data_IF_154291655473
#
_entry.id   IF_154291655473
#
_cell.length_a   1.000
_cell.length_b   1.000
_cell.length_c   1.000
_cell.angle_alpha   90.00
_cell.angle_beta   90.00
_cell.angle_gamma   90.00
#
_symmetry.space_group_name_H-M   'P 1'
#
loop_
_entity.id
_entity.type
_entity.pdbx_description
1 polymer ?
#
# COMPACT_ATOMS: atom_id res chain seq x y z
N UNK A 1 -23.68 -1.86 -103.69
CA UNK A 1 -22.75 -1.82 -103.02
C UNK A 1 -22.82 -1.67 -102.18
N UNK A 2 -22.18 -2.35 -101.15
CA UNK A 2 -22.89 -3.58 -99.87
C UNK A 2 -21.72 -2.81 -98.89
N UNK A 3 -22.33 -2.73 -98.19
CA UNK A 3 -21.54 -2.15 -96.66
C UNK A 3 -22.10 -3.34 -95.18
N UNK A 4 -21.23 -4.36 -94.84
CA UNK A 4 -22.18 -5.07 -93.95
C UNK A 4 -21.56 -4.66 -92.70
N UNK A 5 -22.27 -4.61 -91.18
CA UNK A 5 -22.16 -4.57 -90.16
C UNK A 5 -21.30 -5.34 -89.43
N UNK A 6 -20.53 -5.33 -88.71
CA UNK A 6 -19.83 -6.46 -87.89
C UNK A 6 -20.88 -6.65 -86.65
N UNK A 7 -20.55 -7.50 -86.48
CA UNK A 7 -21.45 -8.47 -84.73
C UNK A 7 -20.61 -7.64 -83.60
N UNK A 8 -20.90 -7.27 -82.74
CA UNK A 8 -20.84 -7.00 -81.52
C UNK A 8 -20.75 -7.96 -80.73
N UNK A 9 -19.82 -8.89 -80.19
CA UNK A 9 -19.71 -9.89 -79.47
C UNK A 9 -19.71 -9.44 -77.59
N UNK A 10 -21.02 -9.49 -77.08
CA UNK A 10 -21.23 -9.13 -75.72
C UNK A 10 -20.17 -10.34 -74.94
N UNK A 11 -19.73 -9.09 -74.51
CA UNK A 11 -18.68 -10.60 -73.50
C UNK A 11 -19.64 -10.55 -71.75
N UNK A 12 -19.96 -11.21 -71.76
CA UNK A 12 -20.70 -11.33 -70.19
C UNK A 12 -19.75 -11.11 -69.34
N UNK A 13 -20.23 -10.56 -68.14
CA UNK A 13 -19.14 -10.37 -66.86
C UNK A 13 -19.06 -11.76 -65.94
N UNK A 14 -17.92 -11.85 -65.57
CA UNK A 14 -17.47 -12.73 -65.19
C UNK A 14 -17.95 -13.07 -63.43
N UNK A 15 -18.90 -13.73 -63.18
CA UNK A 15 -19.51 -13.53 -61.71
C UNK A 15 -18.18 -14.24 -60.46
N UNK A 16 -17.21 -12.79 -60.53
CA UNK A 16 -16.32 -13.52 -59.18
C UNK A 16 -16.90 -14.08 -58.12
N UNK A 17 -17.09 -15.21 -57.80
CA UNK A 17 -17.46 -15.58 -56.29
C UNK A 17 -16.07 -15.17 -55.02
N UNK A 18 -16.94 -14.41 -54.15
CA UNK A 18 -15.65 -14.14 -52.96
C UNK A 18 -14.95 -15.60 -52.86
N UNK A 19 -13.56 -15.03 -52.54
CA UNK A 19 -13.00 -16.48 -52.33
C UNK A 19 -13.02 -16.91 -50.94
N UNK A 20 -13.62 -18.11 -50.71
CA UNK A 20 -13.89 -18.51 -48.99
C UNK A 20 -12.76 -18.68 -48.51
N UNK A 21 -11.93 -17.58 -47.53
CA UNK A 21 -11.08 -18.27 -46.82
C UNK A 21 -10.41 -19.38 -46.17
N UNK A 22 -9.91 -20.00 -46.19
CA UNK A 22 -9.31 -21.60 -45.51
C UNK A 22 -9.80 -21.21 -44.36
N UNK A 23 -10.37 -22.65 -43.69
CA UNK A 23 -10.58 -23.07 -42.63
C UNK A 23 -9.94 -22.27 -41.08
N UNK A 24 -8.46 -22.76 -41.94
CA UNK A 24 -7.36 -22.38 -41.02
C UNK A 24 -7.17 -20.65 -40.53
N UNK A 25 -7.57 -20.05 -41.48
CA UNK A 25 -7.47 -18.59 -41.44
C UNK A 25 -8.46 -18.07 -40.61
N UNK A 26 -9.74 -18.90 -40.83
CA UNK A 26 -10.89 -18.49 -40.02
C UNK A 26 -10.71 -18.74 -37.86
N UNK A 27 -10.11 -19.70 -38.39
CA UNK A 27 -9.99 -20.31 -36.42
C UNK A 27 -8.72 -19.80 -35.85
N UNK A 28 -8.24 -19.34 -36.84
CA UNK A 28 -6.73 -18.45 -36.30
C UNK A 28 -7.08 -16.65 -35.77
N UNK A 29 -7.91 -16.03 -36.90
CA UNK A 29 -8.54 -14.84 -35.98
C UNK A 29 -10.13 -15.16 -34.86
N UNK A 30 -10.58 -16.04 -35.07
CA UNK A 30 -11.19 -16.13 -33.49
C UNK A 30 -10.44 -16.70 -32.36
N UNK A 31 -9.74 -17.08 -32.81
CA UNK A 31 -8.55 -17.83 -30.98
C UNK A 31 -7.92 -16.14 -31.07
N UNK A 32 -7.44 -15.73 -32.22
CA UNK A 32 -6.77 -14.24 -31.83
C UNK A 32 -7.76 -12.69 -31.47
N UNK A 33 -9.31 -13.08 -31.72
CA UNK A 33 -9.88 -12.15 -31.02
C UNK A 33 -10.32 -12.55 -29.47
N UNK A 34 -10.45 -13.94 -28.94
CA UNK A 34 -10.30 -14.63 -28.28
C UNK A 34 -9.40 -14.27 -26.66
N UNK A 35 -7.93 -13.84 -27.62
CA UNK A 35 -6.98 -13.58 -26.84
C UNK A 35 -6.95 -11.78 -26.72
N UNK A 36 -7.41 -11.35 -27.46
CA UNK A 36 -7.66 -9.71 -27.72
C UNK A 36 -8.61 -9.84 -26.52
N UNK A 37 -9.61 -10.24 -26.70
CA UNK A 37 -11.14 -9.99 -25.50
C UNK A 37 -10.60 -10.02 -24.17
N UNK A 38 -9.79 -11.53 -24.13
CA UNK A 38 -9.30 -11.58 -22.41
C UNK A 38 -8.30 -10.88 -22.04
N UNK A 39 -7.47 -9.97 -23.10
CA UNK A 39 -6.61 -9.33 -22.81
C UNK A 39 -6.98 -7.92 -22.58
N UNK A 40 -8.47 -7.32 -22.92
CA UNK A 40 -9.25 -5.92 -22.95
C UNK A 40 -10.03 -6.17 -21.69
N UNK A 41 -9.95 -7.72 -20.92
CA UNK A 41 -11.34 -8.08 -19.37
C UNK A 41 -9.95 -7.89 -18.59
N UNK A 42 -9.06 -7.92 -18.88
CA UNK A 42 -7.55 -7.85 -17.72
C UNK A 42 -7.25 -6.63 -17.44
N UNK A 43 -7.85 -5.95 -18.52
CA UNK A 43 -7.42 -4.56 -18.62
C UNK A 43 -8.42 -3.78 -17.99
N UNK A 44 -9.49 -3.70 -17.65
CA UNK A 44 -10.31 -3.04 -16.14
C UNK A 44 -10.30 -3.08 -15.14
N UNK A 45 -8.91 -2.45 -14.61
CA UNK A 45 -9.05 -2.23 -13.10
C UNK A 45 -9.09 -1.45 -13.20
N UNK A 46 -10.30 -0.92 -12.32
CA UNK A 46 -10.80 0.57 -12.06
C UNK A 46 -10.33 0.72 -10.73
N UNK A 47 -9.06 1.82 -11.23
CA UNK A 47 -8.64 2.67 -9.71
C UNK A 47 -9.85 3.28 -9.08
N UNK A 48 -10.44 3.30 -7.90
CA UNK A 48 -10.81 3.74 -7.16
C UNK A 48 -10.01 5.23 -7.28
N UNK A 49 -10.93 6.26 -7.31
CA UNK A 49 -10.05 7.78 -7.38
C UNK A 49 -9.92 7.73 -5.90
N UNK A 50 -8.79 8.52 -5.65
CA UNK A 50 -8.47 8.87 -3.99
C UNK A 50 -9.28 9.67 -3.03
N UNK A 51 -9.96 9.66 -2.43
CA UNK A 51 -10.97 10.11 -1.66
C UNK A 51 -9.87 11.24 -0.67
N UNK A 52 -9.28 12.56 -0.74
CA UNK A 52 -8.96 13.21 0.26
C UNK A 52 -10.28 13.84 1.11
N UNK A 53 -10.08 13.23 2.62
CA UNK A 53 -11.14 13.78 3.65
C UNK A 53 -11.34 15.58 3.29
N UNK A 54 -12.13 16.28 4.01
CA UNK A 54 -12.10 17.77 3.82
C UNK A 54 -11.10 17.79 5.62
N UNK A 55 -10.84 19.26 5.20
CA UNK A 55 -10.13 19.62 6.94
C UNK A 55 -10.91 19.30 7.79
N UNK A 56 -10.46 18.75 8.86
CA UNK A 56 -11.03 18.92 10.02
C UNK A 56 -11.59 19.94 10.36
N UNK A 57 -12.57 20.56 11.19
CA UNK A 57 -12.80 21.69 12.42
C UNK A 57 -12.63 21.82 13.65
N UNK A 58 -11.75 20.43 14.25
CA UNK A 58 -11.22 19.83 15.73
C UNK A 58 -10.06 19.41 15.26
N UNK A 59 -9.55 19.38 16.58
CA UNK A 59 -8.05 19.03 16.98
C UNK A 59 -8.56 17.35 17.15
N UNK A 60 -9.93 16.79 17.77
CA UNK A 60 -10.16 15.35 17.89
C UNK A 60 -11.46 15.32 16.55
N UNK A 61 -10.91 14.32 15.98
CA UNK A 61 -12.42 13.76 14.81
C UNK A 61 -12.55 12.39 15.10
N UNK A 62 -13.42 12.09 15.61
CA UNK A 62 -13.90 10.62 15.22
C UNK A 62 -15.13 10.69 14.28
N UNK A 63 -14.75 9.98 13.35
CA UNK A 63 -15.98 9.47 12.46
C UNK A 63 -15.91 8.25 12.47
N UNK A 64 -15.29 7.43 13.25
CA UNK A 64 -15.60 5.73 13.16
C UNK A 64 -16.84 5.34 14.79
N UNK A 65 -16.93 6.52 15.39
CA UNK A 65 -17.53 6.49 16.41
C UNK A 65 -17.27 5.46 17.43
N UNK A 66 -15.86 5.41 17.88
CA UNK A 66 -15.40 4.13 18.69
C UNK A 66 -15.37 4.88 19.91
N UNK A 67 -15.40 6.25 19.91
CA UNK A 67 -14.47 7.00 20.81
C UNK A 67 -16.00 7.73 21.88
N UNK A 68 -16.07 7.54 23.30
CA UNK A 68 -17.80 8.40 23.70
C UNK A 68 -17.47 9.81 23.60
N UNK A 69 -18.80 10.14 23.55
CA UNK A 69 -18.65 12.09 23.47
C UNK A 69 -17.96 12.46 24.23
N UNK A 70 -18.04 12.24 25.54
CA UNK A 70 -17.56 12.82 26.86
C UNK A 70 -15.55 12.63 27.16
N UNK A 71 -15.40 11.53 26.07
CA UNK A 71 -13.68 11.31 25.59
C UNK A 71 -13.65 12.22 25.11
N UNK A 72 -13.80 12.31 23.45
CA UNK A 72 -13.81 13.32 22.58
C UNK A 72 -13.36 14.65 22.36
N UNK A 73 -14.85 15.39 23.51
CA UNK A 73 -14.78 16.41 23.98
C UNK A 73 -13.55 16.98 25.17
N UNK A 74 -12.98 15.78 26.24
CA UNK A 74 -11.92 16.44 27.02
C UNK A 74 -10.48 16.25 25.55
N UNK A 75 -10.57 14.93 24.94
CA UNK A 75 -9.34 14.83 23.78
C UNK A 75 -9.05 16.87 23.60
N UNK A 76 -10.09 16.67 22.70
CA UNK A 76 -10.30 18.06 21.95
C UNK A 76 -9.67 19.62 22.51
N UNK A 77 -10.01 19.22 23.71
CA UNK A 77 -9.59 20.67 25.06
C UNK A 77 -7.89 20.30 25.44
N UNK A 78 -7.74 19.15 25.40
CA UNK A 78 -6.68 18.90 25.82
C UNK A 78 -5.56 19.05 24.33
N UNK A 79 -6.04 18.85 23.39
CA UNK A 79 -5.15 18.99 22.12
C UNK A 79 -5.18 20.69 21.90
N UNK A 80 -6.73 21.36 22.06
CA UNK A 80 -6.36 22.78 21.64
C UNK A 80 -5.81 23.61 22.99
N UNK A 81 -5.64 22.96 24.37
CA UNK A 81 -4.76 23.78 25.02
C UNK A 81 -3.40 23.34 25.29
N UNK A 82 -3.13 21.84 24.39
CA UNK A 82 -1.51 21.76 24.21
C UNK A 82 -0.81 22.92 22.92
N UNK A 83 -1.49 22.98 21.92
CA UNK A 83 -1.42 23.61 21.05
C UNK A 83 -0.80 25.55 21.65
N UNK A 84 -2.13 25.96 22.33
CA UNK A 84 -1.75 27.15 23.22
C UNK A 84 -0.55 27.06 24.09
N UNK A 85 0.22 26.41 24.67
CA UNK A 85 1.21 26.06 25.52
C UNK A 85 2.01 26.18 24.97
N UNK A 86 2.35 25.30 23.45
CA UNK A 86 3.65 25.14 22.87
C UNK A 86 3.85 25.87 21.52
N UNK A 87 2.86 26.11 21.00
CA UNK A 87 2.20 26.51 19.42
C UNK A 87 2.63 25.57 18.06
N UNK A 88 2.35 24.06 19.13
CA UNK A 88 2.34 22.96 18.41
C UNK A 88 1.36 22.20 17.86
N UNK A 89 0.67 21.79 16.91
CA UNK A 89 -0.73 21.46 16.19
C UNK A 89 -0.49 20.21 16.55
N UNK A 90 -1.58 19.31 17.52
CA UNK A 90 -1.66 17.97 16.99
C UNK A 90 -2.95 17.73 16.65
N UNK A 91 -3.48 16.67 15.64
CA UNK A 91 -4.63 16.49 15.50
C UNK A 91 -4.73 15.22 15.60
N UNK A 92 -6.25 14.52 15.62
CA UNK A 92 -6.24 13.09 15.81
C UNK A 92 -7.45 12.74 15.16
N UNK A 93 -7.41 11.64 13.57
CA UNK A 93 -8.19 11.36 13.12
C UNK A 93 -9.07 10.21 12.93
N UNK A 94 -10.00 9.52 13.32
CA UNK A 94 -9.79 8.52 13.23
C UNK A 94 -11.21 7.88 12.40
N UNK A 95 -11.44 6.78 11.59
CA UNK A 95 -11.38 6.92 10.31
C UNK A 95 -12.34 5.44 10.72
N UNK A 96 -13.56 4.89 9.98
CA UNK A 96 -13.92 3.56 9.59
C UNK A 96 -12.74 2.74 8.71
N UNK A 97 -12.56 3.52 8.00
CA UNK A 97 -11.83 2.55 7.00
C UNK A 97 -10.88 4.05 6.04
N UNK A 98 -9.66 3.34 5.55
CA UNK A 98 -9.10 4.16 4.40
C UNK A 98 -9.61 4.11 3.14
N UNK A 99 -9.76 5.05 2.33
CA UNK A 99 -10.50 5.15 0.93
C UNK A 99 -9.43 4.90 0.19
N UNK A 100 -8.35 4.26 0.10
CA UNK A 100 -8.14 4.22 -1.23
C UNK A 100 -6.58 3.04 -1.20
N UNK A 101 -6.17 1.98 -2.00
CA UNK A 101 -5.87 1.32 -2.25
C UNK A 101 -4.20 1.72 -2.25
N UNK A 102 -3.66 3.12 -1.76
CA UNK A 102 -2.04 3.40 -1.80
C UNK A 102 -1.71 3.12 -0.54
N UNK A 103 -0.28 3.11 -0.43
CA UNK A 103 0.05 2.84 0.96
C UNK A 103 -0.09 3.93 2.18
N UNK A 104 -0.08 3.51 3.45
CA UNK A 104 -0.82 4.34 4.38
C UNK A 104 0.20 5.48 4.49
N UNK A 105 1.31 5.45 4.54
CA UNK A 105 2.15 6.44 4.69
C UNK A 105 1.92 7.48 3.94
N UNK A 106 1.79 7.44 2.37
CA UNK A 106 1.77 7.88 0.93
C UNK A 106 0.64 8.77 1.37
N UNK A 107 -0.38 7.85 1.74
CA UNK A 107 -2.08 8.21 1.67
C UNK A 107 -2.40 9.45 2.95
N UNK A 108 -1.67 8.85 4.32
CA UNK A 108 -2.08 9.75 4.99
C UNK A 108 -0.98 11.22 5.29
N UNK A 109 -0.04 11.26 4.15
CA UNK A 109 0.95 12.24 4.13
C UNK A 109 0.11 13.14 3.32
N UNK A 110 -0.61 12.89 1.89
CA UNK A 110 -1.23 13.83 1.14
C UNK A 110 -2.67 14.51 2.03
N UNK A 111 -3.25 13.41 2.94
CA UNK A 111 -4.33 13.81 4.00
C UNK A 111 -3.67 15.49 4.68
N UNK A 112 -2.61 15.19 5.69
CA UNK A 112 -1.86 15.96 6.07
C UNK A 112 -1.60 17.29 5.62
N UNK A 113 -0.75 17.02 4.33
CA UNK A 113 -0.83 18.25 3.75
C UNK A 113 -1.77 19.09 3.22
N UNK A 114 -3.19 17.95 2.70
CA UNK A 114 -4.25 18.84 2.18
C UNK A 114 -4.66 19.62 3.67
N UNK A 115 -4.79 19.19 4.96
CA UNK A 115 -4.82 20.15 5.75
C UNK A 115 -4.80 20.83 6.36
N UNK A 116 -3.24 21.30 6.33
CA UNK A 116 -2.32 21.92 6.60
C UNK A 116 -1.56 22.05 8.24
N UNK A 117 -1.53 21.24 8.57
CA UNK A 117 -1.67 20.93 10.14
C UNK A 117 -0.46 22.09 10.44
N UNK A 118 -0.43 22.50 11.45
CA UNK A 118 0.63 23.23 11.96
C UNK A 118 1.12 24.67 10.92
N UNK A 119 1.97 25.31 11.72
CA UNK A 119 2.06 26.73 11.23
C UNK A 119 3.36 26.78 10.31
N UNK A 120 2.76 27.42 9.18
CA UNK A 120 3.94 27.37 7.76
C UNK A 120 5.11 27.56 7.94
N UNK A 121 5.18 28.35 8.80
CA UNK A 121 6.81 28.75 9.22
C UNK A 121 7.46 27.90 9.88
N UNK A 122 6.78 27.12 10.73
CA UNK A 122 7.65 26.38 11.70
C UNK A 122 7.39 24.89 11.58
N UNK A 123 6.66 24.44 10.48
CA UNK A 123 5.76 23.37 9.85
C UNK A 123 5.60 22.10 11.26
N UNK A 124 5.30 22.88 12.15
CA UNK A 124 5.08 22.26 13.59
C UNK A 124 3.57 21.22 13.97
N UNK A 125 3.40 20.34 12.66
CA UNK A 125 2.02 19.47 13.13
C UNK A 125 2.08 18.16 13.23
N UNK A 126 1.35 17.52 13.98
CA UNK A 126 1.18 16.25 14.69
C UNK A 126 -0.38 15.35 13.42
N UNK A 127 -0.02 14.69 13.19
CA UNK A 127 -1.59 13.73 12.50
C UNK A 127 -1.32 12.76 12.99
N UNK A 128 -2.11 12.08 13.97
CA UNK A 128 -2.36 10.45 14.15
C UNK A 128 -3.74 9.87 13.38
N UNK A 129 -3.36 9.35 12.29
CA UNK A 129 -4.55 8.70 11.63
C UNK A 129 -4.73 7.20 12.06
N UNK A 130 -6.16 6.83 12.71
CA UNK A 130 -6.38 5.61 12.77
C UNK A 130 -7.26 5.27 11.57
N UNK A 131 -7.68 3.64 11.39
CA UNK A 131 -8.48 2.97 10.03
C UNK A 131 -8.62 2.02 11.09
N UNK A 132 -9.88 2.02 11.70
CA UNK A 132 -10.26 0.91 12.37
C UNK A 132 -10.67 -0.31 11.66
N UNK A 133 -11.12 -0.61 10.60
CA UNK A 133 -11.66 -1.45 9.65
C UNK A 133 -10.58 -2.45 9.24
N UNK A 134 -9.18 -1.63 8.82
CA UNK A 134 -7.72 -1.78 8.25
C UNK A 134 -7.12 -2.18 9.63
N UNK A 135 -7.75 -1.75 10.76
CA UNK A 135 -6.23 -2.34 11.55
C UNK A 135 -5.22 -1.31 11.29
N UNK A 136 -5.15 -0.39 11.08
CA UNK A 136 -3.97 0.62 10.91
C UNK A 136 -3.98 1.79 11.54
N UNK A 137 -2.83 2.15 12.10
CA UNK A 137 -2.59 3.92 12.56
C UNK A 137 -1.35 4.61 11.98
N UNK A 138 -1.02 5.46 12.09
CA UNK A 138 -0.20 6.34 11.56
C UNK A 138 0.18 7.33 11.92
N UNK A 139 1.17 7.49 12.44
CA UNK A 139 1.55 9.14 12.96
C UNK A 139 2.31 10.51 11.85
N UNK A 140 2.10 11.23 11.32
CA UNK A 140 2.40 12.02 10.45
C UNK A 140 3.21 13.22 11.02
N UNK A 141 4.30 13.22 10.91
CA UNK A 141 4.88 14.65 11.57
C UNK A 141 5.37 15.59 10.27
N UNK A 142 5.29 16.54 10.60
CA UNK A 142 5.36 18.29 10.03
C UNK A 142 7.42 18.13 10.46
N UNK A 143 8.08 18.76 9.67
CA UNK A 143 9.34 18.68 9.47
C UNK A 143 10.14 19.73 10.94
N UNK A 144 9.13 20.47 11.07
CA UNK A 144 9.63 21.13 12.40
C UNK A 144 9.61 20.24 13.74
N UNK A 145 9.34 19.43 13.70
CA UNK A 145 9.08 18.42 15.02
C UNK A 145 9.83 16.55 14.48
N UNK A 146 10.54 16.69 13.92
CA UNK A 146 11.29 15.24 13.41
C UNK A 146 12.20 15.34 14.29
N UNK A 147 12.77 16.70 14.60
CA UNK A 147 13.79 16.37 15.82
C UNK A 147 13.13 15.83 16.96
N UNK A 148 12.24 16.03 17.29
CA UNK A 148 11.22 15.90 19.08
C UNK A 148 10.78 14.64 18.75
N UNK A 149 9.89 14.19 17.73
CA UNK A 149 8.94 13.11 17.45
C UNK A 149 9.88 12.46 15.98
N UNK A 150 10.75 11.83 15.58
CA UNK A 150 11.48 11.43 14.78
C UNK A 150 10.89 9.83 14.53
N UNK A 151 10.77 9.37 12.98
CA UNK A 151 10.02 8.06 13.04
C UNK A 151 10.25 6.91 13.96
N UNK A 152 11.30 6.90 14.83
CA UNK A 152 11.64 5.90 15.79
C UNK A 152 10.82 5.69 17.01
N UNK A 153 10.64 7.00 16.93
CA UNK A 153 9.60 7.09 18.22
C UNK A 153 8.34 7.36 17.73
N UNK A 154 7.94 8.11 16.70
CA UNK A 154 6.31 7.69 16.35
C UNK A 154 6.33 6.30 16.40
N UNK A 155 7.12 5.34 15.48
CA UNK A 155 7.05 3.84 15.72
C UNK A 155 6.96 3.47 17.08
N UNK A 156 7.44 3.62 17.65
CA UNK A 156 7.33 3.18 19.32
C UNK A 156 6.14 3.46 19.83
N UNK A 157 5.59 4.90 19.69
CA UNK A 157 4.27 5.00 20.63
C UNK A 157 3.33 4.13 19.48
N UNK A 158 3.08 4.00 18.69
CA UNK A 158 2.03 3.39 17.54
C UNK A 158 1.94 1.71 18.00
N UNK A 159 3.36 0.99 18.32
CA UNK A 159 3.62 -0.29 18.22
C UNK A 159 3.55 -0.69 19.65
N UNK A 160 4.13 -0.08 21.06
CA UNK A 160 4.37 -0.30 22.00
C UNK A 160 3.32 0.37 23.02
N UNK A 161 2.54 1.48 22.57
CA UNK A 161 1.88 2.30 23.62
C UNK A 161 0.38 2.36 23.18
N UNK A 162 0.05 2.26 21.47
CA UNK A 162 -1.22 2.25 21.28
C UNK A 162 -1.76 0.82 21.02
N UNK A 163 -1.33 0.02 20.07
CA UNK A 163 -1.51 -1.03 19.63
C UNK A 163 -2.14 -2.15 20.79
N UNK A 164 -1.25 -2.09 22.02
CA UNK A 164 -1.82 -3.22 22.92
C UNK A 164 -3.65 -2.94 23.70
N UNK A 165 -3.44 -1.56 23.63
CA UNK A 165 -5.46 -1.02 23.65
C UNK A 165 -5.66 -1.48 22.81
N UNK A 166 -5.78 -1.08 21.46
CA UNK A 166 -6.54 -0.93 20.40
C UNK A 166 -6.52 -2.70 19.91
N UNK A 167 -5.82 -3.99 20.27
CA UNK A 167 -6.02 -5.09 20.34
C UNK A 167 -7.35 -5.62 20.77
N UNK A 168 -7.09 -5.04 22.39
CA UNK A 168 -8.58 -5.33 23.36
C UNK A 168 -9.33 -4.67 23.65
N UNK A 169 -9.55 -3.93 22.12
CA UNK A 169 -10.61 -3.55 21.98
C UNK A 169 -10.86 -1.61 22.25
N UNK A 170 -9.97 -1.29 23.79
CA UNK A 170 -9.83 0.34 24.25
C UNK A 170 -9.49 0.93 23.30
N UNK A 171 -9.85 1.45 22.47
CA UNK A 171 -9.88 2.47 21.66
C UNK A 171 -9.39 3.83 22.64
N UNK A 172 -10.55 4.45 23.55
CA UNK A 172 -10.46 5.24 24.51
C UNK A 172 -9.23 5.39 24.83
N UNK A 173 -8.63 4.03 25.87
CA UNK A 173 -7.38 3.82 26.42
C UNK A 173 -6.25 4.24 25.42
N UNK A 174 -5.91 3.55 24.45
CA UNK A 174 -5.10 3.83 23.44
C UNK A 174 -4.74 4.68 22.72
N UNK A 175 -6.01 5.41 22.74
CA UNK A 175 -5.95 7.35 21.88
C UNK A 175 -5.48 8.06 23.46
N UNK A 176 -5.97 8.16 24.49
CA UNK A 176 -5.16 8.56 25.77
C UNK A 176 -3.52 8.96 25.75
N UNK A 177 -3.37 7.32 25.72
CA UNK A 177 -1.70 6.95 26.21
C UNK A 177 -1.58 7.50 24.68
N UNK A 178 -1.63 7.66 23.63
CA UNK A 178 -0.90 8.19 22.11
C UNK A 178 -1.08 9.56 22.26
N UNK A 179 -1.94 10.28 22.67
CA UNK A 179 -1.92 11.28 22.80
C UNK A 179 -0.97 12.34 23.95
N UNK A 180 -1.01 11.40 25.14
CA UNK A 180 0.39 11.81 26.28
C UNK A 180 1.63 11.20 25.68
N UNK A 181 1.64 10.49 24.84
CA UNK A 181 3.47 10.09 24.72
C UNK A 181 3.63 11.17 23.52
N UNK A 182 3.01 11.70 22.65
CA UNK A 182 2.70 12.69 21.37
C UNK A 182 3.57 13.51 22.21
N UNK A 183 2.62 14.03 22.98
CA UNK A 183 3.44 15.20 24.03
C UNK A 183 4.32 15.40 24.76
N UNK A 184 4.75 14.61 25.79
CA UNK A 184 5.99 13.79 26.18
C UNK A 184 7.35 13.84 24.83
N UNK A 185 6.66 13.44 24.16
CA UNK A 185 7.61 13.79 22.41
C UNK A 185 8.22 14.62 22.07
N UNK A 186 7.00 15.48 22.43
CA UNK A 186 6.88 16.83 21.55
C UNK A 186 7.85 18.16 22.73
N UNK A 187 7.53 17.99 23.95
CA UNK A 187 8.29 18.41 25.06
C UNK A 187 9.93 17.65 25.46
N UNK A 188 9.79 17.16 24.59
CA UNK A 188 11.38 16.27 24.93
C UNK A 188 11.69 14.87 26.19
N UNK A 189 10.24 14.52 26.78
CA UNK A 189 10.34 14.14 28.01
C UNK A 189 10.11 12.57 27.65
N UNK A 190 9.26 11.96 26.73
CA UNK A 190 9.45 10.69 26.30
C UNK A 190 10.26 9.95 26.42
N UNK A 191 9.90 8.52 27.32
CA UNK A 191 11.22 7.45 27.13
C UNK A 191 10.66 6.00 26.49
N UNK A 192 11.56 6.32 25.26
CA UNK A 192 11.05 5.24 24.49
C UNK A 192 11.11 3.52 25.29
N UNK A 193 10.67 2.49 25.01
CA UNK A 193 10.70 1.43 25.10
C UNK A 193 12.05 0.20 25.58
N UNK A 194 12.71 0.84 25.23
CA UNK A 194 14.08 0.36 25.57
C UNK A 194 14.57 -0.72 24.50
N UNK A 195 13.61 -1.01 23.65
CA UNK A 195 13.69 -1.94 22.64
C UNK A 195 14.57 -1.59 21.22
N UNK A 196 15.86 -2.18 20.88
CA UNK A 196 16.65 -1.99 19.76
C UNK A 196 15.97 -2.40 18.46
N UNK A 197 15.79 -2.51 17.52
CA UNK A 197 15.67 -2.80 16.24
C UNK A 197 15.92 -4.34 15.84
N UNK A 198 17.20 -4.44 16.64
CA UNK A 198 17.36 -5.92 16.60
C UNK A 198 16.93 -6.79 17.33
N UNK A 199 16.02 -6.06 18.66
CA UNK A 199 15.83 -7.49 19.24
C UNK A 199 14.17 -7.56 18.97
N UNK A 200 13.37 -6.44 18.04
CA UNK A 200 12.24 -6.78 17.05
C UNK A 200 11.89 -7.91 16.05
N UNK A 201 13.73 -8.12 15.72
CA UNK A 201 13.52 -9.30 14.20
C UNK A 201 13.93 -10.33 15.20
N UNK A 202 14.20 -10.73 16.24
CA UNK A 202 14.36 -11.46 17.21
C UNK A 202 13.21 -12.76 17.25
N UNK A 203 11.98 -11.52 17.96
CA UNK A 203 11.03 -12.08 18.38
C UNK A 203 9.71 -12.72 17.52
N UNK A 204 10.26 -12.50 16.22
CA UNK A 204 9.18 -13.01 15.33
C UNK A 204 10.10 -14.23 14.34
N UNK A 205 11.11 -14.87 14.66
CA UNK A 205 12.08 -15.70 14.06
C UNK A 205 11.80 -17.25 14.49
N UNK A 206 11.51 -17.71 14.60
CA UNK A 206 11.08 -19.10 14.95
C UNK A 206 10.35 -20.09 14.73
N UNK A 207 9.72 -20.41 13.59
CA UNK A 207 9.77 -22.04 13.08
C UNK A 207 10.60 -22.27 11.87
N UNK A 208 10.56 -21.49 10.94
CA UNK A 208 11.05 -21.40 9.84
C UNK A 208 12.26 -22.16 9.27
N UNK A 209 13.25 -22.66 10.18
CA UNK A 209 14.23 -23.29 9.84
C UNK A 209 13.73 -25.16 10.88
N UNK A 210 13.04 -25.46 11.18
CA UNK A 210 12.65 -26.32 11.57
C UNK A 210 11.20 -26.68 10.34
N UNK A 211 10.25 -26.02 10.06
CA UNK A 211 9.55 -26.05 8.80
C UNK A 211 10.42 -26.10 7.61
N UNK A 212 11.40 -25.55 7.39
CA UNK A 212 12.27 -25.76 6.40
C UNK A 212 12.87 -27.39 6.28
N UNK A 213 13.38 -27.60 7.60
CA UNK A 213 13.79 -29.20 7.77
C UNK A 213 12.87 -30.17 7.41
N UNK A 214 11.72 -30.40 7.79
CA UNK A 214 10.80 -30.79 8.24
C UNK A 214 10.03 -30.89 6.40
N UNK A 215 10.05 -29.84 5.68
CA UNK A 215 9.63 -30.02 4.05
C UNK A 215 10.55 -30.50 3.65
N UNK A 216 12.05 -30.07 3.70
CA UNK A 216 12.83 -31.28 3.11
C UNK A 216 12.94 -32.47 3.38
N UNK A 217 12.75 -33.20 4.34
CA UNK A 217 12.62 -34.32 4.93
C UNK A 217 11.48 -35.09 4.25
N UNK A 218 10.34 -34.05 4.16
CA UNK A 218 8.94 -34.67 3.64
C UNK A 218 9.36 -34.68 2.02
N UNK A 219 10.17 -33.69 1.41
CA UNK A 219 10.49 -33.70 -0.13
C UNK A 219 11.21 -35.35 -0.30
N UNK A 220 12.29 -35.65 0.65
CA UNK A 220 13.11 -36.94 0.59
C UNK A 220 11.91 -38.24 0.82
N UNK A 221 10.99 -37.95 1.72
CA UNK A 221 10.54 -38.98 2.00
C UNK A 221 9.54 -39.13 0.46
N UNK A 222 8.85 -38.38 0.12
CA UNK A 222 8.33 -38.24 -1.17
C UNK A 222 8.98 -39.06 -2.28
N UNK A 223 10.12 -38.26 -2.89
CA UNK A 223 10.53 -38.67 -3.60
C UNK A 223 11.40 -40.63 -3.15
N UNK A 224 11.73 -40.60 -2.44
CA UNK A 224 11.82 -42.61 -2.16
C UNK A 224 10.61 -43.25 -2.38
N UNK A 225 9.31 -42.83 -2.37
CA UNK A 225 8.14 -43.36 -1.95
C UNK A 225 7.57 -43.26 -3.63
N UNK A 226 7.92 -42.20 -4.23
CA UNK A 226 7.80 -42.35 -5.62
C UNK A 226 8.74 -43.16 -6.46
N UNK A 227 9.88 -43.46 -6.24
CA UNK A 227 10.93 -44.53 -6.87
C UNK A 227 10.14 -45.69 -6.58
N UNK A 228 9.49 -45.98 -5.35
CA UNK A 228 9.37 -47.23 -5.14
C UNK A 228 7.95 -47.81 -5.63
N UNK A 229 7.54 -46.47 -6.65
CA UNK A 229 5.66 -46.66 -7.05
C UNK A 229 5.94 -46.48 -8.37
N UNK A 230 6.86 -45.52 -8.83
CA UNK A 230 7.29 -45.89 -10.54
C UNK A 230 8.53 -46.49 -10.90
N UNK A 231 8.56 -47.97 -11.48
CA UNK A 231 9.09 -48.52 -12.22
C UNK A 231 9.23 -47.71 -13.47
N UNK A 232 9.37 -46.47 -14.12
CA UNK A 232 9.44 -46.40 -15.43
C UNK A 232 11.05 -45.69 -15.59
N UNK A 233 12.03 -46.25 -16.15
CA UNK A 233 13.22 -45.89 -17.13
C UNK A 233 13.53 -44.66 -17.61
N UNK A 234 13.98 -43.89 -17.66
CA UNK A 234 14.42 -42.83 -18.74
C UNK A 234 15.66 -42.69 -18.71
N UNK A 235 16.47 -42.99 -19.92
CA UNK A 235 17.81 -42.84 -20.25
C UNK A 235 18.08 -41.42 -20.71
N UNK A 236 18.80 -40.88 -19.99
CA UNK A 236 19.69 -40.38 -20.25
C UNK A 236 19.90 -39.10 -21.48
N UNK A 237 19.91 -38.24 -21.44
CA UNK A 237 20.43 -36.46 -22.39
C UNK A 237 21.83 -35.91 -21.56
N UNK A 238 22.73 -35.83 -21.94
CA UNK A 238 23.90 -35.02 -21.10
C UNK A 238 23.64 -33.44 -21.61
N UNK A 239 23.06 -33.21 -20.51
CA UNK A 239 23.39 -31.51 -19.94
C UNK A 239 23.90 -31.12 -18.65
N UNK A 240 25.00 -30.24 -18.98
CA UNK A 240 25.51 -29.61 -17.54
C UNK A 240 25.02 -29.31 -16.78
N UNK A 241 25.36 -28.21 -15.53
CA UNK A 241 24.78 -27.50 -14.69
C UNK A 241 24.46 -26.30 -15.20
N UNK A 242 23.34 -25.44 -15.14
CA UNK A 242 23.19 -24.41 -14.83
C UNK A 242 23.93 -23.61 -14.27
N UNK A 243 24.42 -22.74 -13.53
CA UNK A 243 24.98 -22.14 -12.47
C UNK A 243 24.27 -20.68 -12.92
N UNK A 244 23.32 -20.35 -11.97
CA UNK A 244 22.91 -18.90 -11.63
C UNK A 244 23.84 -18.11 -11.43
N UNK A 245 24.46 -16.99 -11.44
CA UNK A 245 24.65 -16.49 -10.41
C UNK A 245 23.61 -15.63 -9.56
N UNK A 246 23.82 -15.04 -8.68
CA UNK A 246 23.16 -14.36 -7.09
C UNK A 246 23.33 -12.73 -7.83
N UNK A 247 22.54 -12.26 -8.46
CA UNK A 247 22.29 -11.24 -8.83
C UNK A 247 21.78 -10.42 -7.57
N UNK A 248 22.92 -9.38 -7.50
CA UNK A 248 22.98 -8.58 -6.42
C UNK A 248 22.05 -7.46 -6.87
N UNK A 249 20.58 -7.04 -6.69
CA UNK A 249 20.00 -6.21 -7.13
C UNK A 249 19.84 -5.15 -5.66
N UNK A 250 21.20 -3.76 -6.17
CA UNK A 250 20.51 -2.86 -4.91
C UNK A 250 19.89 -1.81 -5.62
N UNK A 251 18.67 -1.88 -4.96
CA UNK A 251 17.31 -0.82 -5.18
C UNK A 251 17.80 0.75 -4.42
N UNK A 252 18.08 1.25 -5.39
CA UNK A 252 18.58 3.03 -4.66
C UNK A 252 17.01 3.33 -4.68
N UNK A 253 17.03 4.41 -4.09
CA UNK A 253 16.15 4.38 -3.37
C UNK A 253 16.21 6.23 -4.58
N UNK A 254 15.85 6.64 -5.39
CA UNK A 254 15.45 7.46 -5.85
C UNK A 254 14.59 8.72 -5.14
N UNK A 255 15.43 9.46 -4.54
CA UNK A 255 14.25 10.86 -4.30
C UNK A 255 13.82 11.65 -5.37
N UNK A 256 12.56 11.38 -5.85
CA UNK A 256 12.27 12.09 -6.74
C UNK A 256 11.43 13.56 -6.12
N UNK A 257 12.49 14.80 -6.26
CA UNK A 257 12.16 15.85 -5.58
C UNK A 257 10.65 16.78 -6.54
N UNK A 258 9.79 16.55 -6.32
CA UNK A 258 8.57 16.98 -6.13
C UNK A 258 8.28 18.56 -5.75
N UNK A 259 7.96 19.47 -6.49
CA UNK A 259 7.93 21.02 -6.18
C UNK A 259 6.77 21.10 -5.32
N UNK A 260 7.12 21.19 -4.23
CA UNK A 260 6.47 22.35 -2.33
C UNK A 260 5.04 23.01 -3.07
N UNK A 261 3.53 22.32 -2.55
CA UNK A 261 2.38 22.73 -3.19
C UNK A 261 2.67 23.98 -1.76
N UNK A 262 2.88 25.14 -1.65
CA UNK A 262 2.58 25.88 -0.64
C UNK A 262 1.21 26.53 -0.24
N UNK A 263 0.47 25.64 0.72
CA UNK A 263 -1.05 26.07 1.06
C UNK A 263 -0.93 26.24 2.74
N UNK A 264 -1.21 27.58 3.01
CA UNK A 264 -1.15 27.99 4.49
C UNK A 264 -1.38 27.59 5.15
N UNK A 265 -0.14 26.15 5.65
CA UNK A 265 -0.27 25.29 6.50
C UNK A 265 0.76 24.90 6.68
N UNK A 266 1.76 23.71 7.60
CA UNK A 266 2.67 23.42 7.61
C UNK A 266 2.88 22.41 6.73
N UNK A 267 4.35 21.67 6.34
CA UNK A 267 4.43 20.90 5.09
C UNK A 267 4.86 19.64 5.94
N UNK A 268 4.82 18.36 5.00
CA UNK A 268 4.75 16.83 6.31
C UNK A 268 5.72 16.29 4.77
N UNK A 269 7.13 15.62 5.32
CA UNK A 269 8.58 15.37 4.49
C UNK A 269 7.90 13.70 4.24
N UNK A 270 6.75 13.38 4.52
CA UNK A 270 6.97 12.11 4.85
C UNK A 270 7.35 11.32 5.92
N UNK A 271 8.11 12.37 7.27
CA UNK A 271 8.26 12.04 8.53
C UNK A 271 7.05 11.39 9.40
N UNK A 272 7.54 10.43 9.95
CA UNK A 272 6.16 9.46 10.80
C UNK A 272 6.59 7.55 10.79
N UNK A 273 5.22 7.44 11.57
CA UNK A 273 5.51 5.88 11.15
C UNK A 273 3.96 5.52 11.63
N UNK A 274 3.76 4.42 11.57
CA UNK A 274 2.52 3.70 11.98
C UNK A 274 2.94 2.40 12.36
N UNK A 275 1.58 1.69 12.83
CA UNK A 275 1.66 0.32 12.92
C UNK A 275 0.04 -0.27 12.69
N UNK A 276 0.14 -1.77 12.50
CA UNK A 276 -1.22 -2.50 12.46
C UNK A 276 -1.59 -3.56 13.77
N UNK A 277 -2.49 -3.64 14.24
CA UNK A 277 -3.30 -4.20 15.16
C UNK A 277 -4.03 -5.79 15.46
#
# INVERSE_FOLDING_TARGET
MILNPAVAAGGRPANRRPARLPPQILRAKQVALLVAAFFALLATTSQAAEVIPPKPDRYFNDYAGVISKSAALRFNEELARFERETSDQVVVAIFPKMQTDSDIADYTQRVAQAWGVGQKERRNGVVLFVFVQDRKMFIQVGYGLEGALPDITAFDITEYKIKPHFRNGDYEGGIAVGIDSIFKAIRGEYKGSGKTVAERHRGGGAPSFLFFVIFLVALIVISKVLRRLGGYGYSSGRGGPIFFPPGGGGGGWSSGGGGGFSGGGGSFGGGGAGSSW
#
